data_IF_006484170254
#
_entry.id   IF_006484170254
#
_cell.length_a   1.000
_cell.length_b   1.000
_cell.length_c   1.000
_cell.angle_alpha   90.00
_cell.angle_beta   90.00
_cell.angle_gamma   90.00
#
_symmetry.space_group_name_H-M   'P 1'
#
loop_
_entity.id
_entity.type
_entity.pdbx_description
1 polymer ?
#
# COMPACT_ATOMS: atom_id res chain seq x y z
N UNK A 1 -1.18 -9.49 19.82
CA UNK A 1 0.15 -9.25 18.47
C UNK A 1 -0.74 -9.09 17.52
N UNK A 2 -0.58 -7.78 16.95
CA UNK A 2 -1.09 -7.44 15.34
C UNK A 2 -0.41 -7.58 14.54
N UNK A 3 -0.35 -8.11 13.34
CA UNK A 3 -0.07 -8.50 12.33
C UNK A 3 -0.33 -7.38 11.11
N UNK A 4 1.22 -6.65 10.59
CA UNK A 4 0.57 -5.27 9.75
C UNK A 4 0.89 -5.76 8.46
N UNK A 5 -0.19 -5.07 8.22
CA UNK A 5 -0.09 -5.67 6.13
C UNK A 5 -0.58 -4.41 5.77
N UNK A 6 0.60 -4.43 4.28
CA UNK A 6 0.38 -3.36 3.30
C UNK A 6 -0.42 -3.32 2.49
N UNK A 7 -1.46 -2.53 2.24
CA UNK A 7 -2.85 -1.75 1.60
C UNK A 7 -2.21 -1.40 -0.02
N UNK A 8 -2.30 -2.95 -1.11
CA UNK A 8 -2.46 -2.44 -2.37
C UNK A 8 -3.37 -1.11 -2.96
N UNK A 9 -4.19 -1.46 -2.25
CA UNK A 9 -5.34 -0.23 -2.77
C UNK A 9 -4.85 1.18 -2.35
N UNK A 10 -3.66 1.73 -1.69
CA UNK A 10 -2.82 2.98 -1.35
C UNK A 10 -1.34 2.59 -2.24
N UNK A 11 -1.26 1.61 -2.60
CA UNK A 11 0.31 2.01 -2.98
C UNK A 11 0.52 2.51 -4.13
N UNK A 12 1.49 3.58 -4.98
CA UNK A 12 2.12 3.85 -5.35
C UNK A 12 1.91 3.02 -7.12
N UNK A 13 1.88 3.77 -7.92
CA UNK A 13 1.84 2.63 -8.98
C UNK A 13 3.40 2.04 -9.40
N UNK A 14 4.41 2.70 -8.85
CA UNK A 14 5.87 2.44 -9.01
C UNK A 14 6.11 1.27 -7.90
N UNK A 15 5.24 0.87 -6.71
CA UNK A 15 5.47 0.10 -5.83
C UNK A 15 4.62 -1.26 -6.66
N UNK A 16 5.35 -2.35 -5.80
CA UNK A 16 5.01 -3.71 -5.88
C UNK A 16 5.02 -4.20 -4.77
N UNK A 17 4.14 -5.01 -4.39
CA UNK A 17 3.65 -5.74 -3.09
C UNK A 17 3.66 -7.43 -3.18
N UNK A 18 4.55 -7.79 -2.25
CA UNK A 18 4.51 -9.51 -2.62
C UNK A 18 4.76 -9.93 -0.98
N UNK A 19 4.73 -11.22 -1.45
CA UNK A 19 4.51 -12.22 0.09
C UNK A 19 3.56 -11.82 0.97
N UNK A 20 2.13 -12.34 0.46
CA UNK A 20 0.98 -11.71 1.58
C UNK A 20 0.47 -10.13 2.22
N UNK A 21 1.33 -9.87 1.18
CA UNK A 21 1.07 -7.99 1.63
C UNK A 21 2.06 -7.60 2.86
N UNK A 22 3.19 -8.50 2.92
CA UNK A 22 4.05 -7.72 3.94
C UNK A 22 5.28 -7.33 3.11
N UNK A 23 5.58 -7.52 2.08
CA UNK A 23 6.83 -6.64 1.10
C UNK A 23 6.38 -6.09 0.38
N UNK A 24 7.46 -4.94 0.25
CA UNK A 24 7.23 -3.80 -0.89
C UNK A 24 8.69 -3.60 -1.50
N UNK A 25 8.31 -3.82 -2.85
CA UNK A 25 9.54 -3.74 -4.29
C UNK A 25 9.24 -2.09 -4.64
N UNK A 26 10.09 -1.83 -5.37
CA UNK A 26 9.96 -0.87 -6.62
C UNK A 26 10.26 -1.55 -7.61
N UNK A 27 9.70 -1.23 -8.40
CA UNK A 27 9.51 -1.60 -10.34
C UNK A 27 10.21 -0.50 -10.99
N UNK A 28 11.21 -1.06 -12.17
CA UNK A 28 11.08 0.10 -13.13
C UNK A 28 10.05 0.60 -13.45
N UNK A 29 9.32 -0.09 -13.96
CA UNK A 29 7.54 0.69 -14.69
C UNK A 29 6.81 0.32 -13.97
N UNK A 30 5.94 1.28 -13.91
CA UNK A 30 4.25 1.58 -13.47
C UNK A 30 3.63 0.34 -13.49
N UNK A 31 3.29 -0.25 -12.15
CA UNK A 31 2.65 -1.13 -12.01
C UNK A 31 0.41 -0.80 -12.69
N UNK A 32 0.09 -1.88 -13.67
CA UNK A 32 -1.19 -1.38 -14.11
C UNK A 32 -2.56 -1.63 -12.90
N UNK A 33 -2.11 -0.71 -11.46
CA UNK A 33 -3.12 -1.08 -10.58
C UNK A 33 -4.17 0.24 -10.77
N UNK A 34 -5.58 0.32 -10.96
CA UNK A 34 -6.34 0.68 -11.02
C UNK A 34 -6.09 2.00 -10.52
N UNK A 35 -6.78 3.43 -11.10
CA UNK A 35 -7.34 4.86 -10.41
C UNK A 35 -8.10 4.47 -9.46
N UNK A 36 -7.68 4.89 -8.11
CA UNK A 36 -8.65 5.05 -6.61
C UNK A 36 -8.18 6.23 -5.75
N UNK A 37 -9.18 6.96 -5.28
CA UNK A 37 -9.04 8.25 -4.73
C UNK A 37 -8.23 7.91 -3.46
N UNK A 38 -7.94 6.35 -2.56
CA UNK A 38 -6.77 6.06 -1.82
C UNK A 38 -5.64 5.95 -2.16
N UNK A 39 -5.00 6.02 -3.33
CA UNK A 39 -3.94 5.60 -4.48
C UNK A 39 -2.87 7.03 -3.70
N UNK A 40 -1.61 6.81 -3.66
CA UNK A 40 -0.65 7.62 -3.62
C UNK A 40 -0.35 8.17 -4.73
N UNK A 41 -0.38 8.98 -5.20
CA UNK A 41 0.08 9.61 -6.73
C UNK A 41 1.37 10.57 -7.11
N UNK A 42 1.83 11.01 -5.77
CA UNK A 42 2.63 11.85 -5.97
C UNK A 42 4.32 12.24 -6.06
N UNK A 43 4.19 10.33 -5.05
CA UNK A 43 5.70 10.02 -4.91
C UNK A 43 5.44 8.13 -4.48
N UNK A 44 6.50 7.45 -4.73
CA UNK A 44 6.70 6.40 -4.34
C UNK A 44 7.11 6.43 -2.97
N UNK A 45 6.48 7.02 -1.92
CA UNK A 45 6.74 6.71 -0.79
C UNK A 45 6.55 5.52 -0.39
N UNK A 46 7.22 4.67 0.58
CA UNK A 46 6.46 3.23 1.38
C UNK A 46 5.45 3.67 2.18
N UNK A 47 4.71 2.70 1.77
CA UNK A 47 3.59 2.76 2.83
C UNK A 47 3.75 2.25 3.96
N UNK A 48 4.71 2.54 4.74
CA UNK A 48 4.89 2.40 6.47
C UNK A 48 4.33 3.91 6.91
N UNK A 49 3.49 3.36 8.16
CA UNK A 49 2.90 4.35 8.34
C UNK A 49 1.01 4.40 8.07
N UNK A 50 0.29 3.31 7.62
CA UNK A 50 -0.93 3.48 7.66
C UNK A 50 -1.34 2.36 8.99
N UNK A 51 -1.29 2.52 10.07
CA UNK A 51 -1.97 1.67 10.70
C UNK A 51 -4.00 1.92 10.42
N UNK A 52 -4.00 0.38 9.94
CA UNK A 52 -5.52 0.24 9.84
C UNK A 52 -6.02 -0.22 11.32
N UNK A 53 -5.87 0.87 12.47
CA UNK A 53 -6.58 0.84 13.74
C UNK A 53 -8.17 0.73 13.19
N UNK A 54 -8.36 -0.89 13.68
CA UNK A 54 -10.06 -0.85 13.56
C UNK A 54 -10.57 -0.19 14.27
N UNK A 55 -11.14 1.22 13.91
CA UNK A 55 -12.36 1.69 14.82
C UNK A 55 -13.52 1.57 14.22
N UNK A 56 -13.86 -0.15 14.14
CA UNK A 56 -15.20 -0.07 14.36
C UNK A 56 -15.54 0.47 15.85
N UNK A 57 -16.25 1.65 15.41
CA UNK A 57 -16.91 1.94 17.14
C UNK A 57 -18.61 1.74 16.81
N UNK A 58 -18.88 1.20 18.25
CA UNK A 58 -20.18 0.61 18.42
C UNK A 58 -21.19 1.44 18.09
#
# INVERSE_FOLDING_TARGET
NSKVTLDHRTAHKKLVISDHYTTLGVADQPQSYPDQAERFFNSPVPNKYIPRTGTARG
#
